data_IF_577225805518
#
_entry.id   IF_577225805518
#
_cell.length_a   1.000
_cell.length_b   1.000
_cell.length_c   1.000
_cell.angle_alpha   90.00
_cell.angle_beta   90.00
_cell.angle_gamma   90.00
#
_symmetry.space_group_name_H-M   'P 1'
#
loop_
_entity.id
_entity.type
_entity.pdbx_description
1 polymer ?
#
# COMPACT_ATOMS: atom_id res chain seq x y z
N UNK A 1 -3.04 6.74 -28.55
CA UNK A 1 -2.42 6.14 -26.97
C UNK A 1 -1.56 5.61 -27.05
N UNK A 2 -0.25 6.81 -26.41
CA UNK A 2 1.48 6.25 -26.51
C UNK A 2 1.44 5.12 -25.27
N UNK A 3 1.13 4.09 -24.96
CA UNK A 3 1.97 3.51 -23.83
C UNK A 3 3.11 4.00 -23.10
N UNK A 4 3.04 5.18 -22.22
CA UNK A 4 4.63 5.17 -21.42
C UNK A 4 4.98 3.85 -20.87
N UNK A 5 5.81 3.60 -21.11
CA UNK A 5 6.13 2.13 -19.80
C UNK A 5 6.71 2.91 -18.99
N UNK A 6 6.54 2.78 -18.06
CA UNK A 6 7.07 2.86 -16.85
C UNK A 6 8.21 2.43 -16.68
N UNK A 7 9.76 3.20 -16.53
CA UNK A 7 11.13 2.83 -16.23
C UNK A 7 11.29 2.73 -14.62
N UNK A 8 10.47 2.36 -13.99
CA UNK A 8 10.25 1.56 -12.81
C UNK A 8 11.54 0.38 -12.93
N UNK A 9 12.74 0.73 -12.53
CA UNK A 9 13.85 -0.16 -12.33
C UNK A 9 14.59 -0.34 -10.68
N UNK A 10 14.18 -1.33 -10.20
CA UNK A 10 14.82 -1.23 -8.70
C UNK A 10 16.09 -1.40 -8.44
N UNK A 11 16.99 -1.99 -9.36
CA UNK A 11 18.35 -1.27 -9.41
C UNK A 11 18.92 0.35 -9.84
N UNK A 12 18.01 1.00 -10.57
CA UNK A 12 18.93 2.39 -10.70
C UNK A 12 17.44 2.83 -9.46
N UNK A 13 17.00 2.41 -8.66
CA UNK A 13 16.48 2.62 -7.28
C UNK A 13 17.08 2.57 -6.57
N UNK A 14 17.83 1.62 -6.09
CA UNK A 14 19.06 1.08 -4.78
C UNK A 14 20.34 1.71 -5.51
N UNK A 15 20.99 1.77 -6.80
CA UNK A 15 22.03 2.31 -7.12
C UNK A 15 21.97 3.51 -7.10
N UNK A 16 21.16 4.62 -7.20
CA UNK A 16 21.33 5.83 -6.58
C UNK A 16 21.80 5.99 -5.21
N UNK A 17 21.45 5.22 -4.57
CA UNK A 17 22.56 5.42 -3.04
C UNK A 17 24.17 5.20 -3.08
N UNK A 18 25.04 4.69 -3.72
CA UNK A 18 26.16 4.47 -3.88
C UNK A 18 27.62 5.52 -4.69
N UNK A 19 26.71 6.91 -4.61
CA UNK A 19 28.09 8.06 -5.16
C UNK A 19 27.87 8.85 -4.11
N UNK A 20 28.38 8.67 -2.72
CA UNK A 20 27.97 9.28 -1.40
C UNK A 20 28.99 9.20 -0.63
N UNK A 21 30.35 8.76 -0.67
CA UNK A 21 30.77 8.76 0.52
C UNK A 21 31.49 10.11 1.15
N UNK A 22 30.55 10.32 1.92
CA UNK A 22 31.35 11.46 2.86
C UNK A 22 31.12 12.66 3.47
N UNK A 23 29.61 12.64 4.07
CA UNK A 23 29.36 13.75 4.67
C UNK A 23 28.69 13.62 6.29
N UNK A 24 28.99 12.96 7.06
CA UNK A 24 28.27 12.50 8.35
C UNK A 24 27.52 14.09 8.60
N UNK A 25 26.39 13.82 8.28
CA UNK A 25 25.34 14.90 8.44
C UNK A 25 25.07 14.52 10.01
N UNK A 26 26.05 15.73 10.63
CA UNK A 26 25.30 15.60 12.35
C UNK A 26 23.51 16.04 11.68
N UNK A 27 23.09 15.25 13.18
CA UNK A 27 21.57 15.71 12.99
C UNK A 27 21.24 16.92 12.54
N UNK A 28 20.37 17.10 12.26
CA UNK A 28 20.10 18.56 11.86
C UNK A 28 19.40 18.94 13.22
N UNK A 29 19.60 20.00 13.82
CA UNK A 29 19.23 20.36 15.56
C UNK A 29 18.17 21.58 14.50
N UNK A 30 16.95 20.91 14.68
CA UNK A 30 15.93 21.62 14.03
C UNK A 30 15.68 22.89 15.61
N UNK A 31 16.04 23.82 14.92
CA UNK A 31 15.74 24.73 15.98
C UNK A 31 14.19 25.16 16.60
N UNK A 32 14.67 25.16 18.06
CA UNK A 32 13.46 25.38 18.91
C UNK A 32 12.53 26.34 18.80
N UNK A 33 12.97 27.54 17.56
CA UNK A 33 11.82 28.50 17.08
C UNK A 33 10.77 28.23 16.62
N UNK A 34 10.52 26.99 15.67
CA UNK A 34 9.47 27.25 15.01
C UNK A 34 8.24 26.41 15.65
N UNK A 35 8.45 26.09 16.84
CA UNK A 35 7.38 24.91 17.75
C UNK A 35 6.45 26.46 18.59
N UNK A 36 6.23 26.71 18.33
CA UNK A 36 4.71 27.43 18.64
C UNK A 36 3.59 27.06 18.31
N UNK A 37 3.26 25.79 19.13
CA UNK A 37 1.89 25.09 18.38
C UNK A 37 2.06 23.87 19.58
N UNK A 38 1.06 22.99 19.52
CA UNK A 38 0.60 22.27 20.59
C UNK A 38 1.64 21.32 21.19
N UNK A 39 2.62 20.64 20.32
CA UNK A 39 3.65 20.12 20.26
C UNK A 39 2.90 18.61 20.68
N UNK A 40 1.92 18.36 19.35
CA UNK A 40 1.34 16.81 19.24
C UNK A 40 0.86 17.33 17.50
N UNK A 41 0.96 15.82 17.06
CA UNK A 41 -0.15 15.29 16.22
C UNK A 41 -0.91 14.26 16.13
N UNK A 42 -2.08 14.62 15.83
CA UNK A 42 -3.10 13.47 15.46
C UNK A 42 -2.83 12.86 14.41
N UNK A 43 -2.69 11.42 14.66
CA UNK A 43 -2.38 10.94 13.18
C UNK A 43 -3.36 9.47 13.20
N UNK A 44 -4.25 9.33 12.21
CA UNK A 44 -5.30 8.00 11.96
C UNK A 44 -4.45 6.88 10.89
N UNK A 45 -4.03 5.68 11.54
CA UNK A 45 -3.22 4.56 10.34
C UNK A 45 -3.86 3.53 10.51
N UNK A 46 -3.25 2.50 9.96
CA UNK A 46 -3.19 1.34 10.02
C UNK A 46 -3.42 0.28 11.57
N UNK A 47 -4.33 -0.51 12.07
CA UNK A 47 -4.51 -1.21 12.63
C UNK A 47 -3.37 -3.12 12.82
N UNK A 48 -2.78 -3.17 13.57
CA UNK A 48 -1.72 -4.48 12.98
C UNK A 48 -0.34 -3.78 13.32
N UNK A 49 0.28 -2.92 13.48
CA UNK A 49 1.76 -2.56 13.26
C UNK A 49 2.21 -1.92 14.75
N UNK A 50 2.27 -3.18 15.74
CA UNK A 50 2.50 -2.34 16.82
C UNK A 50 4.23 -1.80 17.13
N UNK A 51 5.27 -1.98 16.16
CA UNK A 51 6.33 -1.41 15.67
C UNK A 51 6.16 0.10 15.52
N UNK A 52 5.32 0.94 15.02
CA UNK A 52 4.48 2.42 14.88
C UNK A 52 4.70 2.71 16.53
N UNK A 53 3.64 2.17 17.32
CA UNK A 53 4.31 3.00 18.76
C UNK A 53 5.32 2.34 19.42
N UNK A 54 5.54 1.46 19.33
CA UNK A 54 6.85 1.05 20.07
C UNK A 54 8.44 1.04 19.79
N UNK A 55 8.33 1.88 18.55
CA UNK A 55 9.70 2.22 17.46
C UNK A 55 9.79 3.40 16.81
N UNK A 56 8.80 3.43 16.54
CA UNK A 56 8.56 4.62 15.24
C UNK A 56 8.07 6.21 15.87
N UNK A 57 7.18 6.01 16.70
CA UNK A 57 6.87 7.36 17.48
C UNK A 57 7.82 7.32 18.54
N UNK A 58 8.07 6.70 19.36
CA UNK A 58 9.05 7.15 20.17
C UNK A 58 10.33 7.77 19.22
N UNK A 59 10.87 7.42 18.38
CA UNK A 59 11.96 7.95 17.45
C UNK A 59 11.58 9.23 17.08
N UNK A 60 10.22 9.54 16.39
CA UNK A 60 10.39 10.90 16.07
C UNK A 60 9.89 11.45 16.91
N UNK A 61 9.34 11.34 18.24
CA UNK A 61 9.48 12.45 19.36
C UNK A 61 10.42 12.61 19.74
N UNK A 62 11.33 12.08 20.08
CA UNK A 62 13.10 11.91 20.68
C UNK A 62 13.37 13.20 19.66
N UNK A 63 13.22 13.16 18.22
CA UNK A 63 13.80 13.78 17.70
C UNK A 63 13.17 15.46 17.03
N UNK A 64 12.26 15.65 17.38
CA UNK A 64 11.43 16.77 16.94
C UNK A 64 10.83 17.23 18.33
N UNK A 65 10.46 16.35 19.55
CA UNK A 65 9.73 17.13 20.79
C UNK A 65 8.13 16.98 20.41
N UNK A 66 8.22 16.54 18.96
CA UNK A 66 6.39 16.29 18.93
C UNK A 66 6.34 14.98 19.19
N UNK A 67 4.88 15.31 19.74
CA UNK A 67 4.10 13.52 20.32
C UNK A 67 3.19 13.12 19.54
N UNK A 68 3.36 12.07 18.93
CA UNK A 68 1.99 10.91 18.03
C UNK A 68 0.46 10.74 19.06
N UNK A 69 -0.13 11.33 18.74
CA UNK A 69 -1.42 10.79 19.30
C UNK A 69 -1.96 9.95 18.05
N UNK A 70 -1.88 8.58 18.44
CA UNK A 70 -1.98 7.60 16.92
C UNK A 70 -3.78 6.90 17.91
N UNK A 71 -4.67 6.94 16.38
CA UNK A 71 -5.48 5.51 16.13
C UNK A 71 -5.38 5.19 15.54
N UNK A 72 -5.85 4.05 15.76
CA UNK A 72 -5.53 2.33 14.65
C UNK A 72 -7.24 2.51 14.40
N UNK A 73 -7.36 2.18 12.90
CA UNK A 73 -8.04 1.54 11.93
C UNK A 73 -7.89 0.23 11.23
N UNK A 74 -9.00 -0.49 11.37
CA UNK A 74 -9.04 -1.75 10.39
C UNK A 74 -8.50 -1.52 8.73
N UNK A 75 -9.01 -0.88 8.07
CA UNK A 75 -9.28 -0.60 7.11
C UNK A 75 -9.85 0.77 6.26
N UNK A 76 -9.96 1.07 5.45
CA UNK A 76 -9.67 2.68 4.36
C UNK A 76 -11.33 2.83 4.39
N UNK A 77 -12.02 2.38 4.30
CA UNK A 77 -13.38 2.21 4.38
C UNK A 77 -13.91 2.87 6.06
N UNK A 78 -13.53 2.27 6.78
CA UNK A 78 -13.65 3.02 8.45
C UNK A 78 -12.47 3.98 8.65
N UNK A 79 -11.55 4.32 7.67
CA UNK A 79 -10.98 5.34 7.77
C UNK A 79 -11.64 7.10 6.91
N UNK A 80 -12.03 6.16 6.03
CA UNK A 80 -13.09 7.09 5.33
C UNK A 80 -14.39 7.84 5.77
N UNK A 81 -14.87 7.46 6.76
CA UNK A 81 -16.32 7.24 7.79
C UNK A 81 -15.43 8.37 8.97
N UNK A 82 -14.47 7.74 9.50
CA UNK A 82 -13.84 8.32 10.26
C UNK A 82 -13.49 9.69 9.85
N UNK A 83 -12.41 9.93 8.77
CA UNK A 83 -12.31 11.36 8.24
C UNK A 83 -13.37 11.92 7.93
N UNK A 84 -14.46 11.71 7.60
CA UNK A 84 -15.81 12.25 7.65
C UNK A 84 -15.96 12.98 9.33
N UNK A 85 -16.65 12.24 10.10
CA UNK A 85 -16.58 12.07 11.18
C UNK A 85 -15.89 13.94 11.52
N UNK A 86 -14.71 13.31 11.66
CA UNK A 86 -13.54 14.30 12.33
C UNK A 86 -13.31 15.92 11.03
N UNK A 87 -13.80 15.57 9.83
CA UNK A 87 -14.45 17.17 9.22
C UNK A 87 -14.99 18.05 10.19
N UNK A 88 -16.40 17.30 11.27
CA UNK A 88 -17.43 18.00 11.59
C UNK A 88 -16.65 18.17 13.06
N UNK A 89 -15.91 17.56 13.71
CA UNK A 89 -15.55 17.45 15.21
C UNK A 89 -14.12 17.77 15.04
N UNK A 90 -13.21 18.17 14.25
CA UNK A 90 -11.90 17.96 14.27
C UNK A 90 -11.41 17.14 15.03
N UNK A 91 -9.94 17.16 15.48
CA UNK A 91 -9.11 15.99 16.16
C UNK A 91 -8.22 15.38 15.48
N UNK A 92 -7.83 15.15 14.26
CA UNK A 92 -7.15 14.44 13.53
C UNK A 92 -6.96 15.15 12.58
N UNK A 93 -5.10 14.95 12.38
CA UNK A 93 -4.50 16.37 11.56
C UNK A 93 -3.74 15.31 10.30
N UNK A 94 -3.61 13.73 9.95
CA UNK A 94 -3.29 13.37 9.17
C UNK A 94 -3.80 11.96 9.23
N UNK A 95 -4.41 11.34 7.99
CA UNK A 95 -4.73 9.95 7.55
C UNK A 95 -3.32 9.19 6.77
N UNK A 96 -3.55 7.91 7.26
CA UNK A 96 -2.88 7.56 5.70
C UNK A 96 -3.42 6.44 4.99
N UNK A 97 -4.32 6.56 3.73
CA UNK A 97 -5.37 6.10 2.84
C UNK A 97 -3.67 5.66 1.46
N UNK A 98 -4.47 4.54 0.83
CA UNK A 98 -3.35 4.67 -0.37
C UNK A 98 -3.89 5.09 -1.51
N UNK A 99 -2.84 5.37 -2.44
CA UNK A 99 -2.97 6.73 -3.46
C UNK A 99 -4.44 6.32 -4.37
N UNK A 100 -4.97 5.55 -4.55
CA UNK A 100 -5.78 5.27 -5.13
C UNK A 100 -7.40 5.45 -4.67
N UNK A 101 -7.28 5.84 -3.11
CA UNK A 101 -8.45 6.48 -2.83
C UNK A 101 -8.39 7.67 -2.09
N UNK A 102 -7.18 8.62 -2.12
CA UNK A 102 -7.10 9.76 -1.59
C UNK A 102 -7.93 10.71 -2.71
N UNK A 103 -8.08 10.40 -3.94
CA UNK A 103 -8.66 11.68 -4.56
C UNK A 103 -10.50 11.67 -4.69
N UNK A 104 -11.16 10.32 -4.05
CA UNK A 104 -12.69 10.26 -3.61
C UNK A 104 -12.67 11.04 -1.92
N UNK A 105 -11.57 11.07 -1.50
CA UNK A 105 -11.30 11.70 -0.17
C UNK A 105 -11.48 13.04 -0.40
N UNK A 106 -10.42 13.65 -1.23
CA UNK A 106 -10.66 15.31 -1.70
C UNK A 106 -12.26 15.66 -2.57
N UNK A 107 -12.63 14.63 -3.36
CA UNK A 107 -13.81 14.75 -4.12
C UNK A 107 -14.90 15.40 -2.73
N UNK A 108 -14.81 14.64 -1.78
CA UNK A 108 -16.00 14.54 -0.71
C UNK A 108 -15.65 15.99 0.46
N UNK A 109 -14.34 16.71 -0.45
CA UNK A 109 -14.12 17.86 0.65
C UNK A 109 -13.16 17.60 1.92
N UNK A 110 -12.62 16.42 2.37
CA UNK A 110 -12.11 15.96 3.41
C UNK A 110 -10.49 16.32 3.70
N UNK A 111 -10.23 16.99 2.38
CA UNK A 111 -8.72 17.40 2.55
C UNK A 111 -8.08 18.68 2.09
N UNK A 112 -7.20 18.55 2.74
CA UNK A 112 -6.15 20.46 3.04
C UNK A 112 -5.04 20.00 2.38
N UNK A 113 -4.37 20.85 1.51
CA UNK A 113 -3.29 20.75 0.52
C UNK A 113 -1.89 20.73 1.67
N UNK A 114 -1.10 20.22 1.51
CA UNK A 114 0.58 20.02 1.64
C UNK A 114 1.07 21.08 1.38
N UNK A 115 2.55 22.16 2.25
CA UNK A 115 2.96 22.37 1.25
C UNK A 115 4.28 21.85 0.91
N UNK A 116 4.77 22.00 0.31
CA UNK A 116 5.96 21.28 -0.37
C UNK A 116 7.30 21.72 0.27
N UNK A 117 7.08 23.10 0.19
CA UNK A 117 8.37 23.91 1.51
C UNK A 117 8.66 23.42 2.25
N UNK A 118 7.53 22.76 3.07
CA UNK A 118 7.71 22.51 4.58
C UNK A 118 8.09 20.95 4.49
N UNK A 119 8.76 19.97 3.28
CA UNK A 119 8.70 18.88 2.99
C UNK A 119 9.83 18.60 2.54
N UNK A 120 10.91 17.87 2.94
CA UNK A 120 11.83 16.99 2.23
C UNK A 120 11.83 16.37 0.93
N UNK A 121 10.88 16.72 -0.24
CA UNK A 121 10.80 16.20 -1.52
C UNK A 121 12.33 15.47 -2.17
N UNK A 122 13.12 16.04 -2.04
CA UNK A 122 14.27 15.39 -2.50
C UNK A 122 14.92 14.47 -1.80
N UNK A 123 14.06 13.94 -0.82
CA UNK A 123 14.50 12.54 0.01
C UNK A 123 13.69 11.56 -0.65
N UNK A 124 12.60 11.94 -0.89
CA UNK A 124 12.10 10.62 -2.00
C UNK A 124 12.68 10.00 -3.12
N UNK A 125 12.38 8.94 -3.18
CA UNK A 125 12.83 8.14 -4.19
C UNK A 125 12.42 8.65 -5.67
N UNK A 126 13.28 8.37 -6.80
CA UNK A 126 12.64 8.51 -8.20
C UNK A 126 11.42 8.18 -8.43
N UNK A 127 10.53 8.87 -9.12
CA UNK A 127 8.83 7.82 -9.27
C UNK A 127 8.02 7.71 -8.31
N UNK A 128 8.79 8.15 -7.46
CA UNK A 128 7.53 8.03 -5.77
C UNK A 128 6.46 9.17 -5.69
N UNK A 129 7.76 10.54 -5.70
CA UNK A 129 7.09 11.82 -4.63
C UNK A 129 6.74 12.78 -6.69
N UNK A 130 7.74 12.03 -8.11
CA UNK A 130 7.58 12.71 -9.25
C UNK A 130 7.49 11.68 -10.04
N UNK A 131 7.17 12.29 -11.43
CA UNK A 131 6.49 11.36 -12.69
C UNK A 131 5.05 11.21 -12.21
N UNK A 132 5.17 10.00 -13.01
CA UNK A 132 3.27 9.52 -12.78
C UNK A 132 2.73 9.28 -11.57
N UNK A 133 3.64 8.90 -10.64
CA UNK A 133 3.28 8.56 -9.48
C UNK A 133 2.58 9.88 -8.54
N UNK A 134 3.76 11.08 -8.71
CA UNK A 134 4.11 12.78 -8.21
C UNK A 134 2.85 13.56 -8.72
N UNK A 135 2.55 13.10 -10.45
CA UNK A 135 1.10 13.48 -10.99
C UNK A 135 0.07 13.28 -10.43
N UNK A 136 -0.23 11.66 -9.85
CA UNK A 136 -1.05 11.14 -9.27
C UNK A 136 -1.26 11.59 -8.01
N UNK A 137 -0.40 12.27 -7.33
CA UNK A 137 -0.39 12.64 -5.65
C UNK A 137 -0.96 14.43 -5.85
N UNK A 138 -1.26 14.99 -6.80
CA UNK A 138 -1.59 16.13 -7.13
C UNK A 138 -3.24 16.45 -7.49
N UNK A 139 -3.67 17.52 -6.75
CA UNK A 139 -5.07 18.07 -7.56
C UNK A 139 -4.36 19.72 -7.56
N UNK A 140 -4.94 19.82 -9.55
CA UNK A 140 -3.60 20.74 -10.57
C UNK A 140 -2.48 21.09 -9.50
N UNK A 141 -2.30 22.45 -9.30
CA UNK A 141 -0.76 22.34 -8.54
C UNK A 141 -0.92 22.13 -7.00
N UNK A 142 -1.73 21.74 -6.47
CA UNK A 142 -2.10 21.31 -4.93
C UNK A 142 -1.30 19.98 -4.71
N UNK A 143 -0.02 20.05 -3.62
CA UNK A 143 -0.03 18.50 -3.31
C UNK A 143 -0.64 18.14 -1.94
N UNK A 144 -1.72 16.85 -2.77
CA UNK A 144 -2.57 16.36 -1.90
C UNK A 144 -2.33 15.23 -0.88
N UNK A 145 -1.14 14.52 -1.35
CA UNK A 145 -0.68 12.93 -0.62
C UNK A 145 0.56 13.20 -1.03
N UNK A 146 1.24 12.78 0.11
CA UNK A 146 2.91 12.64 0.38
C UNK A 146 3.16 10.72 0.32
N UNK A 147 4.07 10.11 -0.06
CA UNK A 147 4.27 8.93 0.13
C UNK A 147 4.44 8.35 1.31
N UNK A 148 4.59 7.09 2.09
CA UNK A 148 4.77 6.87 3.38
C UNK A 148 5.52 5.60 3.31
N UNK A 149 5.05 4.11 2.61
CA UNK A 149 5.68 3.01 1.78
C UNK A 149 5.28 2.69 0.81
N UNK A 150 5.72 1.87 0.64
CA UNK A 150 4.71 0.62 -0.82
C UNK A 150 4.81 -0.66 -0.36
N UNK A 151 4.32 -1.51 -1.09
CA UNK A 151 4.09 -3.02 -1.49
C UNK A 151 3.50 -3.38 -2.74
N UNK A 152 3.14 -4.39 -2.17
CA UNK A 152 2.80 -5.57 -3.58
C UNK A 152 1.36 -6.38 -2.46
N UNK A 153 0.71 -6.98 -3.61
CA UNK A 153 -0.18 -7.94 -3.20
C UNK A 153 -0.19 -9.30 -4.31
N UNK A 154 0.15 -10.50 -3.55
CA UNK A 154 0.86 -11.36 -4.39
C UNK A 154 0.45 -12.37 -4.28
N UNK A 155 1.27 -14.25 -4.55
CA UNK A 155 0.68 -14.98 -3.82
C UNK A 155 1.46 -15.37 -2.84
N UNK A 156 1.16 -15.35 -1.38
CA UNK A 156 1.72 -16.30 -0.35
C UNK A 156 1.46 -18.04 -0.32
N UNK A 157 1.87 -18.42 -1.04
CA UNK A 157 2.45 -19.90 -1.26
C UNK A 157 3.16 -20.59 -0.47
N UNK A 158 2.67 -22.19 0.58
CA UNK A 158 3.06 -23.52 0.62
C UNK A 158 3.65 -23.89 -0.53
N UNK A 159 4.61 -23.82 -0.85
CA UNK A 159 5.46 -24.43 -2.47
C UNK A 159 5.25 -26.33 -2.22
N UNK A 160 5.26 -26.76 -1.00
CA UNK A 160 5.34 -28.69 -0.65
C UNK A 160 3.94 -28.85 -0.66
N UNK A 161 3.11 -27.91 -0.42
CA UNK A 161 1.70 -28.37 -0.81
C UNK A 161 0.56 -28.09 -2.16
N UNK A 162 0.58 -26.27 -1.88
CA UNK A 162 0.16 -25.89 -3.52
C UNK A 162 0.83 -26.08 -4.69
N UNK A 163 -0.82 -26.59 -5.25
CA UNK A 163 -0.31 -27.12 -6.33
C UNK A 163 -0.56 -25.37 -7.66
N UNK A 164 0.73 -25.40 -7.86
CA UNK A 164 1.24 -24.04 -8.59
C UNK A 164 0.79 -24.70 -10.26
N UNK A 165 1.06 -23.56 -10.82
CA UNK A 165 1.46 -23.89 -12.53
C UNK A 165 2.98 -23.26 -12.99
N UNK A 166 3.46 -23.72 -13.87
CA UNK A 166 4.69 -23.09 -14.18
C UNK A 166 4.56 -21.98 -15.75
N UNK A 167 5.03 -20.75 -15.22
CA UNK A 167 5.15 -19.76 -14.35
C UNK A 167 3.92 -20.24 -13.01
N UNK A 168 4.04 -19.36 -11.77
CA UNK A 168 2.94 -19.07 -10.79
C UNK A 168 2.08 -18.52 -11.04
N UNK A 169 0.88 -18.76 -11.28
CA UNK A 169 -0.36 -18.20 -12.34
C UNK A 169 -1.08 -17.38 -11.18
N UNK A 170 -2.06 -16.01 -11.34
CA UNK A 170 -2.85 -15.95 -10.58
C UNK A 170 -4.27 -16.84 -10.82
N UNK A 171 -4.00 -17.77 -11.95
CA UNK A 171 -5.29 -18.46 -11.60
C UNK A 171 -5.26 -19.91 -10.78
N UNK A 172 -3.65 -20.20 -10.11
CA UNK A 172 -3.59 -21.09 -8.82
C UNK A 172 -3.91 -20.78 -8.01
N UNK A 173 -4.51 -19.67 -7.63
CA UNK A 173 -5.47 -18.96 -6.37
C UNK A 173 -6.81 -19.41 -6.70
N UNK A 174 -7.44 -20.26 -7.78
CA UNK A 174 -8.86 -20.85 -7.87
C UNK A 174 -8.49 -22.20 -8.32
N UNK A 175 -7.74 -22.94 -8.05
CA UNK A 175 -7.50 -24.18 -8.30
C UNK A 175 -8.30 -25.11 -7.27
N UNK A 176 -9.18 -25.93 -7.11
CA UNK A 176 -10.01 -26.79 -6.05
C UNK A 176 -9.16 -27.28 -5.20
N UNK A 177 -7.75 -28.14 -5.83
CA UNK A 177 -6.95 -28.42 -4.40
C UNK A 177 -5.96 -27.46 -4.11
N UNK A 178 -6.50 -26.34 -3.81
CA UNK A 178 -5.39 -25.44 -2.98
C UNK A 178 -6.35 -24.68 -2.05
N UNK A 179 -6.17 -24.89 -0.85
CA UNK A 179 -7.34 -24.17 0.51
C UNK A 179 -6.57 -22.64 0.17
N UNK A 180 -7.20 -21.54 0.12
CA UNK A 180 -7.24 -20.28 -0.46
C UNK A 180 -7.56 -19.41 1.03
N UNK A 181 -6.30 -18.65 1.22
CA UNK A 181 -6.52 -17.20 1.97
C UNK A 181 -7.08 -16.57 1.36
N UNK A 182 -8.03 -15.56 0.94
CA UNK A 182 -8.45 -14.44 0.22
C UNK A 182 -8.94 -13.56 0.11
N UNK A 183 -8.64 -12.19 -0.16
CA UNK A 183 -9.41 -10.64 0.18
C UNK A 183 -10.85 -10.54 -0.99
N UNK A 184 -11.40 -10.49 -0.62
CA UNK A 184 -12.86 -10.71 -1.89
C UNK A 184 -12.56 -9.64 -2.91
N UNK A 185 -12.37 -8.78 -2.75
CA UNK A 185 -12.64 -7.51 -4.08
C UNK A 185 -10.86 -7.33 -4.57
N UNK A 186 -9.57 -8.08 -4.33
CA UNK A 186 -8.66 -8.45 -4.84
C UNK A 186 -8.36 -9.70 -5.51
N UNK A 187 -9.52 -10.30 -5.03
CA UNK A 187 -9.81 -11.53 -5.45
C UNK A 187 -10.33 -11.46 -7.12
N UNK A 188 -11.59 -10.87 -7.14
CA UNK A 188 -12.37 -10.17 -8.10
C UNK A 188 -11.61 -9.32 -9.30
N UNK A 189 -10.52 -8.63 -8.77
CA UNK A 189 -9.68 -8.62 -9.46
C UNK A 189 -8.51 -8.95 -10.05
N UNK A 190 -7.91 -10.25 -9.36
CA UNK A 190 -7.11 -11.09 -9.90
C UNK A 190 -7.77 -12.44 -11.08
N UNK A 191 -9.09 -12.71 -10.64
CA UNK A 191 -10.09 -13.20 -11.50
C UNK A 191 -10.07 -12.51 -12.73
N UNK A 192 -10.41 -10.88 -12.86
CA UNK A 192 -10.86 -10.81 -14.08
C UNK A 192 -9.23 -10.24 -15.22
N UNK A 193 -7.76 -9.67 -14.10
CA UNK A 193 -6.83 -9.78 -15.00
C UNK A 193 -6.37 -11.52 -15.54
N UNK A 194 -6.48 -12.55 -14.55
CA UNK A 194 -6.14 -13.78 -14.98
C UNK A 194 -6.99 -13.89 -16.19
N UNK A 195 -8.36 -13.39 -16.21
CA UNK A 195 -9.11 -13.92 -17.69
C UNK A 195 -8.84 -13.20 -18.64
N UNK A 196 -8.60 -11.79 -18.68
CA UNK A 196 -7.69 -10.81 -19.19
C UNK A 196 -6.75 -11.43 -20.04
N UNK A 197 -5.45 -11.72 -19.55
CA UNK A 197 -4.43 -12.59 -19.73
C UNK A 197 -4.43 -13.91 -20.79
N UNK A 198 -5.92 -14.54 -20.52
CA UNK A 198 -6.54 -15.71 -21.30
C UNK A 198 -6.71 -15.27 -22.68
N UNK A 199 -7.17 -13.76 -23.02
CA UNK A 199 -8.16 -12.98 -24.18
C UNK A 199 -9.68 -13.74 -23.81
N UNK A 200 -10.07 -13.75 -22.55
CA UNK A 200 -11.38 -14.66 -21.97
C UNK A 200 -12.74 -13.38 -21.89
N UNK A 201 -12.02 -11.95 -22.12
CA UNK A 201 -13.06 -10.88 -21.89
C UNK A 201 -13.21 -9.98 -22.91
N UNK A 202 -14.47 -9.60 -23.11
CA UNK A 202 -14.68 -9.10 -23.99
C UNK A 202 -14.32 -7.71 -24.74
N UNK A 203 -13.60 -7.59 -23.31
CA UNK A 203 -12.84 -5.55 -23.43
C UNK A 203 -11.42 -5.99 -22.82
N UNK A 204 -10.58 -4.60 -22.57
CA UNK A 204 -9.33 -5.20 -21.58
C UNK A 204 -9.95 -4.54 -19.92
N UNK A 205 -9.17 -5.20 -18.93
CA UNK A 205 -10.01 -5.46 -17.87
C UNK A 205 -9.66 -3.93 -17.09
N UNK A 206 -8.63 -2.98 -17.67
CA UNK A 206 -8.80 -1.79 -17.60
C UNK A 206 -9.56 -0.94 -17.63
N UNK A 207 -10.28 -1.16 -18.73
CA UNK A 207 -11.63 -0.53 -19.02
C UNK A 207 -12.70 -0.26 -17.83
N UNK A 208 -12.72 -1.10 -17.19
CA UNK A 208 -13.64 -1.38 -15.99
C UNK A 208 -13.43 -0.35 -14.96
N UNK A 209 -11.81 0.03 -15.12
CA UNK A 209 -11.66 1.67 -14.03
C UNK A 209 -11.64 2.83 -14.55
N UNK A 210 -12.07 3.10 -15.56
CA UNK A 210 -12.77 4.22 -16.31
C UNK A 210 -14.11 4.23 -16.81
N UNK A 211 -14.59 3.62 -16.71
CA UNK A 211 -16.06 3.48 -17.62
C UNK A 211 -16.53 2.41 -16.18
N UNK A 212 -18.10 3.12 -15.84
CA UNK A 212 -18.63 2.12 -15.26
C UNK A 212 -19.89 1.43 -15.59
N UNK A 213 -19.70 1.12 -17.25
CA UNK A 213 -20.57 0.47 -17.51
C UNK A 213 -19.71 -0.60 -17.94
N UNK A 214 -18.16 -0.55 -18.76
CA UNK A 214 -17.37 -1.33 -18.42
C UNK A 214 -17.12 -2.25 -17.19
N UNK A 215 -17.04 -1.43 -15.98
CA UNK A 215 -16.87 -2.20 -14.74
C UNK A 215 -18.07 -3.26 -14.73
N UNK A 216 -18.93 -2.50 -14.53
CA UNK A 216 -20.38 -3.46 -14.37
C UNK A 216 -20.12 -4.92 -15.11
N UNK A 217 -20.13 -4.88 -16.95
CA UNK A 217 -19.56 -5.81 -17.91
C UNK A 217 -18.69 -6.87 -17.14
N UNK A 218 -17.32 -6.51 -17.08
CA UNK A 218 -16.00 -7.02 -16.70
C UNK A 218 -16.55 -7.63 -14.93
N UNK A 219 -16.82 -7.48 -14.44
CA UNK A 219 -16.79 -7.67 -12.66
C UNK A 219 -17.46 -8.98 -13.02
N UNK A 220 -19.02 -8.51 -13.50
CA UNK A 220 -19.87 -9.63 -13.46
C UNK A 220 -19.38 -10.87 -14.13
N UNK A 221 -18.50 -10.50 -15.33
CA UNK A 221 -17.72 -11.68 -15.82
C UNK A 221 -16.79 -12.61 -14.36
N UNK A 222 -16.72 -11.84 -13.75
CA UNK A 222 -15.24 -12.25 -12.90
C UNK A 222 -16.25 -12.55 -11.70
N UNK A 223 -16.89 -12.00 -11.33
CA UNK A 223 -17.77 -12.26 -10.06
C UNK A 223 -18.34 -13.98 -10.72
N UNK A 224 -18.85 -14.08 -11.47
CA UNK A 224 -19.55 -15.20 -12.04
C UNK A 224 -18.23 -16.39 -11.86
N UNK A 225 -17.33 -16.59 -12.14
CA UNK A 225 -15.90 -17.33 -12.64
C UNK A 225 -15.50 -17.45 -11.02
N UNK A 226 -15.14 -16.71 -10.37
CA UNK A 226 -14.69 -16.77 -9.17
C UNK A 226 -15.93 -16.92 -8.45
N UNK A 227 -17.44 -17.16 -8.13
CA UNK A 227 -17.93 -17.75 -7.59
C UNK A 227 -18.08 -19.74 -8.03
N UNK A 228 -18.10 -20.12 -9.25
CA UNK A 228 -17.37 -21.57 -9.22
C UNK A 228 -16.16 -21.92 -8.79
N UNK A 229 -15.19 -21.19 -8.28
CA UNK A 229 -13.96 -21.32 -8.14
C UNK A 229 -13.93 -21.42 -6.63
N UNK A 230 -15.50 -20.74 -5.97
CA UNK A 230 -14.73 -20.28 -4.31
C UNK A 230 -14.79 -21.57 -3.54
N UNK A 231 -15.24 -22.62 -3.54
CA UNK A 231 -14.95 -24.01 -2.89
C UNK A 231 -13.68 -24.11 -2.00
N UNK A 232 -12.63 -23.88 -2.33
CA UNK A 232 -11.36 -23.76 -1.89
C UNK A 232 -11.04 -22.63 -0.86
N UNK A 233 -11.76 -21.79 -0.79
CA UNK A 233 -11.88 -20.34 0.31
C UNK A 233 -11.95 -20.74 2.07
N UNK A 234 -10.85 -21.09 2.55
CA UNK A 234 -11.03 -21.34 3.80
C UNK A 234 -10.84 -19.90 5.00
N UNK A 235 -10.42 -19.27 4.47
CA UNK A 235 -10.63 -17.97 5.06
C UNK A 235 -10.64 -16.35 4.21
N UNK A 236 -11.49 -15.75 4.45
CA UNK A 236 -11.79 -14.17 4.02
C UNK A 236 -10.84 -13.37 5.17
N UNK A 237 -10.46 -12.55 4.41
CA UNK A 237 -9.58 -11.14 5.23
C UNK A 237 -9.55 -9.99 4.61
N UNK A 238 -9.65 -9.36 5.49
CA UNK A 238 -9.67 -7.44 5.58
C UNK A 238 -8.49 -6.53 6.06
N UNK A 239 -7.77 -7.53 7.15
CA UNK A 239 -6.27 -6.48 7.42
C UNK A 239 -5.60 -8.17 7.30
N UNK A 240 -4.17 -7.27 8.21
CA UNK A 240 -3.25 -8.91 8.14
C UNK A 240 -3.07 -9.79 9.08
N UNK A 241 -3.73 -9.15 10.33
CA UNK A 241 -4.26 -10.71 11.38
C UNK A 241 -5.20 -11.39 10.77
N UNK A 242 -5.98 -11.17 10.07
CA UNK A 242 -7.06 -12.36 9.34
C UNK A 242 -6.22 -13.23 8.05
N UNK A 243 -5.32 -12.23 7.34
CA UNK A 243 -4.73 -12.92 6.47
C UNK A 243 -3.59 -14.34 7.03
N UNK A 244 -3.14 -13.62 8.51
CA UNK A 244 -1.70 -14.71 8.70
C UNK A 244 -2.56 -15.82 8.92
N UNK A 245 -3.68 -15.68 10.12
CA UNK A 245 -4.25 -16.90 10.42
C UNK A 245 -5.04 -17.67 9.39
N UNK A 246 -5.20 -17.51 8.36
CA UNK A 246 -5.73 -18.12 7.19
C UNK A 246 -4.92 -18.89 6.75
N UNK A 247 -3.68 -18.88 7.02
CA UNK A 247 -2.46 -19.40 7.11
C UNK A 247 -2.04 -20.85 8.29
N UNK A 248 -1.74 -20.17 9.32
CA UNK A 248 -1.31 -20.42 10.66
C UNK A 248 -2.55 -20.99 11.47
N UNK A 249 -3.52 -20.98 10.98
CA UNK A 249 -4.92 -21.71 11.59
C UNK A 249 -5.98 -22.27 11.11
N UNK A 250 -6.10 -21.44 9.60
CA UNK A 250 -6.92 -22.36 9.30
C UNK A 250 -6.86 -22.99 7.68
N UNK A 251 -5.35 -23.48 7.55
CA UNK A 251 -4.30 -24.52 6.79
C UNK A 251 -4.43 -23.52 5.31
N UNK A 252 -4.30 -22.83 4.73
CA UNK A 252 -4.55 -22.25 3.78
C UNK A 252 -3.19 -22.65 3.40
N UNK A 253 -2.86 -23.56 1.89
CA UNK A 253 -1.76 -23.41 1.22
C UNK A 253 -1.15 -22.44 0.27
N UNK A 254 -2.21 -21.91 0.07
CA UNK A 254 -1.97 -20.46 -1.06
C UNK A 254 -2.83 -19.56 -0.25
N UNK A 255 -2.29 -18.14 -1.00
CA UNK A 255 -3.32 -17.07 -0.44
C UNK A 255 -3.21 -15.57 -1.58
N UNK A 256 -3.74 -14.65 -1.45
CA UNK A 256 -3.37 -13.52 -2.05
C UNK A 256 -3.73 -12.61 -1.15
N UNK A 257 -2.32 -11.85 -0.68
CA UNK A 257 -1.87 -11.30 0.32
C UNK A 257 -0.94 -10.63 -0.19
N UNK A 258 -0.38 -9.33 1.46
CA UNK A 258 0.39 -8.72 1.32
C UNK A 258 1.93 -9.24 1.53
N UNK A 259 2.65 -8.17 1.33
CA UNK A 259 4.01 -8.61 0.96
C UNK A 259 4.35 -8.60 2.56
N UNK A 260 3.87 -8.11 3.12
CA UNK A 260 4.08 -8.03 4.91
C UNK A 260 3.57 -9.60 5.74
N UNK A 261 2.11 -10.17 5.18
CA UNK A 261 1.77 -11.58 5.42
C UNK A 261 3.03 -12.56 4.73
N UNK A 262 3.72 -12.24 3.32
CA UNK A 262 4.48 -12.83 3.13
C UNK A 262 5.84 -13.18 3.80
N UNK A 263 6.16 -12.09 3.98
CA UNK A 263 7.43 -11.28 5.55
C UNK A 263 7.28 -12.24 6.46
N UNK A 264 5.97 -12.18 6.91
CA UNK A 264 5.82 -13.09 8.54
C UNK A 264 5.74 -14.70 8.35
N UNK A 265 5.52 -15.13 7.49
CA UNK A 265 5.30 -16.70 7.27
C UNK A 265 6.71 -17.07 6.51
N UNK A 266 7.55 -16.18 5.96
CA UNK A 266 8.91 -16.85 5.53
C UNK A 266 9.78 -17.58 6.33
N UNK A 267 9.49 -18.16 7.45
CA UNK A 267 10.40 -19.25 7.99
C UNK A 267 9.36 -19.92 8.47
N UNK A 268 8.36 -19.98 8.31
CA UNK A 268 7.41 -20.97 8.27
C UNK A 268 6.77 -22.03 7.10
N UNK A 269 8.01 -22.23 6.11
CA UNK A 269 7.79 -22.54 5.02
C UNK A 269 6.60 -22.25 3.65
N UNK A 270 6.43 -20.60 3.80
CA UNK A 270 5.58 -19.77 3.01
C UNK A 270 6.96 -19.01 2.07
N UNK A 271 6.32 -18.92 0.89
CA UNK A 271 6.82 -18.10 -0.09
C UNK A 271 6.03 -16.64 -0.56
N UNK A 272 6.66 -15.75 -1.01
CA UNK A 272 5.78 -15.12 -1.63
C UNK A 272 6.38 -14.46 -3.00
N UNK A 273 5.69 -14.80 -4.20
CA UNK A 273 5.64 -14.98 -5.41
C UNK A 273 4.71 -14.46 -6.46
N UNK A 274 5.68 -13.42 -6.76
CA UNK A 274 4.58 -12.70 -8.17
C UNK A 274 4.68 -13.49 -9.34
N UNK A 275 2.78 -13.54 -9.43
CA UNK A 275 1.82 -14.23 -10.53
C UNK A 275 2.51 -13.73 -12.16
N UNK A 276 2.79 -14.93 -12.95
CA UNK A 276 3.17 -14.42 -14.18
C UNK A 276 2.24 -13.02 -14.50
N UNK A 277 0.91 -12.55 -14.44
CA UNK A 277 0.31 -12.06 -14.72
C UNK A 277 0.74 -10.21 -14.26
N UNK A 278 1.62 -10.64 -12.78
CA UNK A 278 2.34 -9.46 -12.50
C UNK A 278 1.74 -8.88 -10.96
N UNK A 279 2.02 -8.79 -10.21
CA UNK A 279 1.66 -8.52 -8.96
C UNK A 279 1.12 -7.62 -8.75
N UNK A 280 0.17 -7.15 -8.28
CA UNK A 280 -0.84 -5.73 -7.03
C UNK A 280 0.31 -5.10 -6.66
N UNK A 281 -0.11 -3.86 -7.16
CA UNK A 281 0.95 -3.10 -6.26
C UNK A 281 0.87 -1.61 -6.10
N UNK A 282 0.77 -1.02 -4.76
CA UNK A 282 0.32 -0.11 -4.06
C UNK A 282 0.60 0.41 -3.47
N UNK A 283 0.91 1.80 -3.20
CA UNK A 283 1.37 2.85 -2.14
C UNK A 283 0.57 3.49 -1.31
N UNK A 284 1.26 3.25 0.08
CA UNK A 284 0.20 4.13 1.51
C UNK A 284 1.15 5.56 1.67
N UNK A 285 0.24 6.51 1.89
CA UNK A 285 1.19 8.04 2.29
C UNK A 285 0.17 8.63 2.58
N UNK A 286 0.56 10.27 3.63
CA UNK A 286 -0.14 11.05 4.23
C UNK A 286 -0.93 11.77 3.50
N UNK A 287 -1.94 12.00 3.87
CA UNK A 287 -3.11 13.41 3.74
C UNK A 287 -3.08 14.13 5.08
N UNK A 288 -3.18 15.74 4.20
CA UNK A 288 -3.51 16.45 5.72
C UNK A 288 -5.26 16.60 5.70
N UNK A 289 -5.64 16.45 7.02
CA UNK A 289 -6.94 16.60 6.83
C UNK A 289 -7.14 18.39 6.69
N UNK A 290 -8.32 18.85 6.03
CA UNK A 290 -8.77 19.81 5.79
C UNK A 290 -9.42 20.71 7.18
N UNK A 291 -9.19 20.22 8.35
CA UNK A 291 -9.49 21.24 9.49
C UNK A 291 -8.32 20.89 10.57
N UNK A 292 -7.08 20.24 9.85
CA UNK A 292 -6.01 19.79 10.80
C UNK A 292 -5.40 21.22 11.51
N UNK A 293 -5.09 20.97 12.90
CA UNK A 293 -4.90 21.39 13.74
C UNK A 293 -3.54 22.44 13.97
N UNK A 294 -2.60 20.95 13.79
CA UNK A 294 -1.28 20.73 14.01
C UNK A 294 -0.31 20.42 12.46
N UNK A 295 -0.57 21.59 11.96
CA UNK A 295 -0.25 21.44 10.37
C UNK A 295 1.34 21.66 10.34
N UNK A 296 1.93 22.25 11.25
CA UNK A 296 3.40 22.62 11.15
C UNK A 296 3.96 20.93 11.70
N UNK A 297 3.40 20.73 12.85
CA UNK A 297 3.42 19.06 13.22
C UNK A 297 3.19 18.23 12.22
N UNK A 298 2.07 18.35 11.51
CA UNK A 298 2.07 16.89 10.41
C UNK A 298 2.56 17.36 9.11
N UNK A 299 3.25 18.32 9.11
CA UNK A 299 4.19 18.25 7.75
C UNK A 299 6.00 17.74 8.53
N UNK A 300 6.20 18.31 9.87
CA UNK A 300 7.29 17.61 10.48
C UNK A 300 7.08 16.01 10.50
N UNK A 301 6.34 15.78 10.76
CA UNK A 301 5.98 14.07 11.08
C UNK A 301 5.85 13.68 9.38
N UNK A 302 5.74 13.55 8.40
CA UNK A 302 5.79 13.39 6.84
C UNK A 302 6.96 13.75 6.42
N UNK A 303 8.04 14.27 7.02
CA UNK A 303 9.02 14.67 6.55
C UNK A 303 10.45 13.90 7.61
N UNK A 304 9.61 13.46 8.82
CA UNK A 304 10.62 12.52 9.07
C UNK A 304 10.40 11.61 8.40
N UNK A 305 8.86 10.59 8.15
CA UNK A 305 9.27 9.61 7.75
C UNK A 305 9.98 9.28 6.63
N UNK A 306 10.28 10.76 5.78
CA UNK A 306 11.11 10.58 4.54
C UNK A 306 12.08 10.75 4.05
N UNK A 307 12.98 11.05 5.95
CA UNK A 307 14.09 10.11 6.07
C UNK A 307 14.53 9.19 5.69
N UNK A 308 16.28 8.84 5.06
CA UNK A 308 16.25 7.29 5.30
C UNK A 308 16.31 6.70 6.27
N UNK A 309 16.54 7.02 7.89
CA UNK A 309 16.09 6.10 8.98
C UNK A 309 14.62 6.30 9.17
N UNK A 310 14.06 7.58 8.85
CA UNK A 310 12.43 7.52 9.27
C UNK A 310 12.01 6.63 8.74
N UNK A 311 12.14 6.94 7.34
CA UNK A 311 11.83 5.81 6.18
C UNK A 311 11.89 4.35 6.24
N UNK A 312 13.44 3.73 6.39
CA UNK A 312 13.59 2.49 7.27
C UNK A 312 12.95 2.15 7.92
N UNK A 313 12.36 2.51 9.01
CA UNK A 313 11.54 2.41 10.17
C UNK A 313 10.49 2.12 9.86
N UNK A 314 9.76 3.28 9.19
CA UNK A 314 8.35 3.20 9.13
C UNK A 314 7.58 1.80 7.83
N UNK A 315 8.69 1.34 7.02
CA UNK A 315 9.08 0.52 5.90
C UNK A 315 8.75 -0.98 6.69
N UNK A 316 9.70 -0.73 7.53
CA UNK A 316 10.12 -2.32 8.74
C UNK A 316 8.82 -2.43 9.65
N UNK A 317 8.29 -1.35 9.88
CA UNK A 317 6.90 -1.64 10.84
C UNK A 317 5.79 -2.02 9.85
N UNK A 318 5.89 -1.52 9.11
CA UNK A 318 4.41 -2.40 7.55
C UNK A 318 5.17 -3.58 6.84
N UNK A 319 6.40 -4.73 7.66
CA UNK A 319 6.97 -4.84 6.57
C UNK A 319 6.84 -4.76 5.12
N UNK A 320 7.13 -3.92 4.59
CA UNK A 320 6.92 -2.93 3.40
C UNK A 320 7.94 -2.73 2.54
N UNK A 321 8.09 -1.80 1.80
CA UNK A 321 9.36 -1.14 1.04
C UNK A 321 9.33 0.31 1.57
N UNK A 322 10.59 0.57 1.56
CA UNK A 322 10.75 2.37 2.06
C UNK A 322 10.75 3.10 0.96
N UNK A 323 10.21 4.45 0.86
CA UNK A 323 10.02 5.81 0.48
C UNK A 323 11.54 6.76 0.28
N UNK A 324 12.29 6.82 1.08
CA UNK A 324 13.66 7.53 1.35
C UNK A 324 14.47 6.95 0.67
N UNK A 325 15.68 7.72 -0.13
CA UNK A 325 16.50 7.62 -0.33
C UNK A 325 17.50 7.03 1.00
N UNK A 326 18.55 5.81 0.63
CA UNK A 326 19.68 5.54 1.39
C UNK A 326 19.06 4.83 2.63
N UNK A 327 17.35 4.54 2.61
CA UNK A 327 17.03 3.73 3.83
C UNK A 327 17.47 2.11 3.84
N UNK A 328 17.84 1.48 2.74
CA UNK A 328 18.43 -0.06 2.65
C UNK A 328 19.84 -0.16 4.03
N UNK A 329 20.15 1.11 4.18
CA UNK A 329 21.50 1.42 4.95
C UNK A 329 21.09 1.42 6.62
N UNK A 330 19.67 1.44 6.60
CA UNK A 330 19.08 1.28 8.52
C UNK A 330 18.24 0.57 8.24
N UNK A 331 18.08 -0.37 7.40
CA UNK A 331 17.16 -1.74 7.51
C UNK A 331 17.88 -2.97 7.92
N UNK A 332 17.61 -4.07 8.73
CA UNK A 332 18.31 -5.14 9.31
C UNK A 332 18.58 -5.92 7.63
N UNK A 333 20.00 -6.48 7.31
CA UNK A 333 19.81 -6.96 6.46
C UNK A 333 19.35 -8.83 6.10
N UNK A 334 18.65 -9.16 6.99
CA UNK A 334 17.17 -9.92 6.19
C UNK A 334 16.18 -9.40 5.69
N UNK A 335 15.75 -8.35 6.18
CA UNK A 335 14.43 -7.44 5.66
C UNK A 335 14.98 -7.04 4.24
N UNK A 336 16.21 -6.31 4.43
CA UNK A 336 16.69 -5.53 3.09
C UNK A 336 16.78 -7.09 2.26
N UNK A 337 17.30 -8.24 2.61
CA UNK A 337 17.64 -8.99 1.52
C UNK A 337 16.29 -9.68 1.02
N UNK A 338 14.94 -10.24 2.07
CA UNK A 338 13.76 -10.19 1.62
C UNK A 338 12.91 -9.32 0.59
N UNK A 339 13.04 -8.23 0.71
CA UNK A 339 12.30 -7.36 -0.42
C UNK A 339 13.41 -6.87 -1.68
N UNK A 340 14.71 -7.22 -1.48
CA UNK A 340 15.51 -7.58 -3.12
C UNK A 340 15.49 -8.78 -3.28
N UNK A 341 15.11 -9.83 -2.34
CA UNK A 341 15.08 -11.13 -3.19
C UNK A 341 13.77 -11.57 -3.80
N UNK A 342 12.29 -10.94 -3.44
CA UNK A 342 11.25 -11.44 -3.78
C UNK A 342 10.63 -11.21 -5.36
N UNK A 343 11.49 -9.87 -6.05
CA UNK A 343 11.17 -9.45 -7.37
C UNK A 343 12.04 -9.39 -8.10
N UNK A 344 12.39 -10.05 -9.11
CA UNK A 344 13.58 -9.84 -9.77
C UNK A 344 12.93 -8.55 -11.09
N UNK A 345 13.42 -8.44 -11.70
CA UNK A 345 13.58 -6.91 -12.30
C UNK A 345 12.40 -6.97 -13.66
N UNK A 346 12.39 -8.79 -13.95
CA UNK A 346 11.31 -8.98 -14.49
C UNK A 346 9.83 -8.80 -14.39
N UNK A 347 9.77 -9.28 -13.05
CA UNK A 347 8.58 -9.02 -12.17
C UNK A 347 8.47 -7.63 -11.88
N UNK A 348 9.39 -6.93 -11.27
CA UNK A 348 9.05 -5.72 -10.77
C UNK A 348 8.68 -4.76 -12.58
N UNK A 349 9.43 -5.26 -13.44
CA UNK A 349 8.63 -4.95 -14.88
C UNK A 349 7.12 -4.99 -15.20
N UNK A 350 6.62 -5.80 -14.26
CA UNK A 350 5.33 -6.20 -14.57
C UNK A 350 4.27 -5.63 -13.47
N UNK A 351 4.64 -5.28 -12.46
CA UNK A 351 4.21 -4.65 -11.52
C UNK A 351 2.52 -4.14 -11.82
N UNK A 352 1.52 -4.07 -11.51
CA UNK A 352 -0.15 -3.80 -11.60
C UNK A 352 -0.40 -2.77 -10.44
N UNK A 353 0.18 -1.48 -10.68
CA UNK A 353 -0.31 -0.60 -9.58
C UNK A 353 -2.06 -0.25 -9.95
N UNK A 354 -2.43 -0.26 -8.79
CA UNK A 354 -3.58 -0.17 -8.44
C UNK A 354 -3.88 1.14 -9.21
N UNK A 355 -5.33 1.34 -9.98
CA UNK A 355 -5.66 2.46 -10.87
C UNK A 355 -6.35 3.24 -9.88
N UNK A 356 -6.74 4.45 -10.10
CA UNK A 356 -7.53 5.13 -9.46
C UNK A 356 -8.96 4.99 -9.04
N UNK A 357 -9.55 5.02 -8.18
CA UNK A 357 -10.82 4.02 -7.70
C UNK A 357 -11.55 5.99 -7.35
N UNK A 358 -12.58 5.56 -8.59
CA UNK A 358 -13.79 6.94 -7.98
C UNK A 358 -14.40 6.33 -6.72
N UNK A 359 -15.19 7.37 -5.85
CA UNK A 359 -16.34 6.72 -4.77
C UNK A 359 -17.41 6.05 -5.47
N UNK A 360 -17.80 6.08 -6.88
CA UNK A 360 -18.93 5.27 -7.65
C UNK A 360 -18.22 4.00 -7.53
N UNK A 361 -17.03 3.93 -8.10
CA UNK A 361 -16.21 2.63 -7.95
C UNK A 361 -16.05 1.87 -7.58
N UNK A 362 -15.58 3.00 -6.08
CA UNK A 362 -15.75 1.81 -4.61
C UNK A 362 -16.57 0.97 -3.91
N UNK A 363 -17.94 1.93 -4.26
CA UNK A 363 -19.04 1.67 -3.70
C UNK A 363 -19.51 0.22 -4.56
N UNK A 364 -19.59 0.63 -5.76
CA UNK A 364 -19.76 -0.92 -6.65
C UNK A 364 -18.84 -2.26 -6.18
N UNK A 365 -17.68 -1.87 -6.41
CA UNK A 365 -16.74 -2.97 -5.81
C UNK A 365 -16.84 -3.13 -4.57
N UNK A 366 -17.51 -2.58 -3.81
CA UNK A 366 -17.90 -3.07 -2.37
C UNK A 366 -19.33 -4.19 -2.85
N UNK A 367 -19.99 -3.80 -3.14
CA UNK A 367 -20.93 -4.55 -3.59
C UNK A 367 -20.69 -5.67 -4.67
N UNK A 368 -19.94 -5.71 -5.24
CA UNK A 368 -19.30 -7.32 -5.78
C UNK A 368 -18.63 -7.62 -4.38
N UNK A 369 -17.66 -7.32 -4.08
CA UNK A 369 -17.30 -8.63 -2.86
C UNK A 369 -18.05 -8.79 -2.02
N UNK A 370 -18.97 -7.92 -1.56
CA UNK A 370 -20.16 -8.50 -0.73
C UNK A 370 -20.84 -10.14 -1.46
N UNK A 371 -21.50 -9.48 -2.46
CA UNK A 371 -21.46 -10.67 -3.61
C UNK A 371 -21.09 -12.04 -3.39
N UNK A 372 -19.87 -11.66 -3.87
CA UNK A 372 -18.80 -12.90 -3.47
C UNK A 372 -18.54 -13.69 -2.48
N UNK A 373 -18.93 -12.85 -1.37
CA UNK A 373 -18.74 -13.35 0.11
C UNK A 373 -19.85 -14.34 0.03
N UNK A 374 -21.33 -13.81 0.14
CA UNK A 374 -22.32 -14.27 0.21
C UNK A 374 -22.90 -15.16 -0.92
N UNK A 375 -22.18 -15.34 -1.92
CA UNK A 375 -22.70 -16.58 -2.69
C UNK A 375 -21.87 -17.82 -2.22
#
# INVERSE_FOLDING_TARGET
>A
VKHMKSAFNRRRFLQGSVAGAGLLAAPAIISSKALASSGEVNFVGWAGYPVLTEKVFPAFEAATGIKVNFKELPDQDTMFAEGKVALETGGIDVMEPTIDRWGGWNSNGLLGAWDPAKLAMDNYLPGLADGSAGERSRDGDKLMYVPSNWGTEALVVNEAEAKLSSPPSLGDLFNPENPAVLRPHSTLAAMGRWLDAQGKLPRPWMDGYTDMAAMTELWDIALAEAIKAKGNVVQWWSGENEANAGFTANGATIGLCWDSTGFNLRNDGYKYIAPVEGAFAWHQGFVLMKNAKNVDQAHEFAKFVSTPEGSAMWATAFSSNPVGKGSAEFMSPDVAAYYNGTFDDAALAKLWWWPEQTAEFIAKRSEYADKYKAA
#
